data_IF_535149171275
#
_entry.id   IF_535149171275
#
_cell.length_a   1.000
_cell.length_b   1.000
_cell.length_c   1.000
_cell.angle_alpha   90.00
_cell.angle_beta   90.00
_cell.angle_gamma   90.00
#
_symmetry.space_group_name_H-M   'P 1'
#
loop_
_entity.id
_entity.type
_entity.pdbx_description
1 polymer ?
#
# COMPACT_ATOMS: atom_id res chain seq x y z
N UNK A 1 18.90 -29.04 24.96
CA UNK A 1 17.77 -29.35 25.46
C UNK A 1 16.51 -28.25 24.17
N UNK A 2 16.68 -28.81 23.34
CA UNK A 2 16.39 -28.86 21.40
C UNK A 2 14.96 -28.30 21.62
N UNK A 3 14.33 -27.40 21.96
CA UNK A 3 13.20 -26.89 21.49
C UNK A 3 12.79 -27.07 20.09
N UNK A 4 12.75 -28.44 19.62
CA UNK A 4 12.21 -29.06 18.41
C UNK A 4 10.54 -28.30 18.64
N UNK A 5 10.86 -26.95 17.84
CA UNK A 5 9.41 -26.47 17.84
C UNK A 5 8.08 -27.40 16.92
N UNK A 6 7.31 -27.68 17.21
CA UNK A 6 6.44 -28.48 16.89
C UNK A 6 5.61 -27.73 15.11
N UNK A 7 6.46 -28.73 13.93
CA UNK A 7 6.18 -27.30 12.87
C UNK A 7 4.37 -27.70 12.74
N UNK A 8 3.67 -27.96 13.23
CA UNK A 8 2.29 -27.34 12.85
C UNK A 8 2.27 -25.76 13.84
N UNK A 9 2.61 -25.64 14.90
CA UNK A 9 2.09 -24.74 15.67
C UNK A 9 3.04 -23.12 15.28
N UNK A 10 3.98 -23.28 14.33
CA UNK A 10 4.41 -22.05 14.00
C UNK A 10 3.94 -21.69 12.50
N UNK A 11 3.31 -22.95 11.85
CA UNK A 11 2.50 -22.71 10.23
C UNK A 11 0.98 -22.03 10.86
N UNK A 12 0.85 -22.60 12.35
CA UNK A 12 -0.62 -21.78 12.13
C UNK A 12 -0.49 -20.55 13.26
N UNK A 13 0.36 -19.96 13.30
CA UNK A 13 0.79 -18.67 13.30
C UNK A 13 0.96 -17.71 12.42
N UNK A 14 1.23 -18.19 11.31
CA UNK A 14 1.54 -17.48 9.80
C UNK A 14 0.29 -17.56 8.98
N UNK A 15 -0.63 -18.62 8.96
CA UNK A 15 -2.08 -18.38 8.68
C UNK A 15 -2.90 -17.73 9.32
N UNK A 16 -3.11 -17.80 10.79
CA UNK A 16 -3.90 -16.85 11.54
C UNK A 16 -3.41 -14.98 11.16
N UNK A 17 -2.03 -14.81 10.87
CA UNK A 17 -1.49 -13.61 10.63
C UNK A 17 -1.95 -13.24 9.06
N UNK A 18 -2.07 -14.00 8.38
CA UNK A 18 -2.66 -13.80 6.73
C UNK A 18 -4.13 -13.70 6.82
N UNK A 19 -5.23 -14.76 7.86
CA UNK A 19 -6.30 -13.71 7.83
C UNK A 19 -6.62 -12.94 8.39
N UNK A 20 -5.76 -12.77 9.78
CA UNK A 20 -6.17 -11.47 10.51
C UNK A 20 -5.71 -10.18 8.98
N UNK A 21 -4.78 -9.95 8.24
CA UNK A 21 -4.43 -9.37 7.50
C UNK A 21 -5.45 -8.66 6.67
N UNK A 22 -6.03 -10.18 5.91
CA UNK A 22 -6.78 -10.01 4.93
C UNK A 22 -8.39 -9.53 5.20
N UNK A 23 -8.80 -10.19 6.56
CA UNK A 23 -9.87 -9.30 6.96
C UNK A 23 -9.41 -7.61 7.42
N UNK A 24 -8.41 -6.83 7.74
CA UNK A 24 -8.08 -5.61 7.87
C UNK A 24 -7.80 -4.81 6.66
N UNK A 25 -7.39 -5.61 5.32
CA UNK A 25 -7.52 -5.06 3.99
C UNK A 25 -8.64 -4.78 3.70
N UNK A 26 -9.65 -5.57 3.85
CA UNK A 26 -11.05 -5.69 3.28
C UNK A 26 -11.59 -5.01 4.31
N UNK A 27 -12.00 -4.56 5.52
CA UNK A 27 -12.55 -3.32 6.28
C UNK A 27 -12.04 -1.95 5.61
N UNK A 28 -10.29 -2.11 5.92
CA UNK A 28 -10.19 -0.48 5.24
C UNK A 28 -10.78 -0.03 4.18
N UNK A 29 -10.44 -1.32 3.00
CA UNK A 29 -11.43 -0.63 1.72
C UNK A 29 -12.62 -0.46 1.51
N UNK A 30 -13.57 -0.89 2.61
CA UNK A 30 -15.16 -0.82 2.67
C UNK A 30 -15.19 0.41 3.42
N UNK A 31 -14.31 0.47 4.42
CA UNK A 31 -14.40 2.11 5.19
C UNK A 31 -14.45 3.40 4.38
N UNK A 32 -13.42 3.40 3.37
CA UNK A 32 -13.51 4.60 2.54
C UNK A 32 -14.58 4.31 1.28
N UNK A 33 -15.86 4.20 1.32
CA UNK A 33 -16.90 4.20 0.57
C UNK A 33 -17.87 5.66 2.07
N UNK A 34 -17.54 5.28 3.16
CA UNK A 34 -18.64 6.30 3.84
C UNK A 34 -18.22 7.52 3.78
N UNK A 35 -16.69 7.79 3.86
CA UNK A 35 -17.14 9.66 3.32
C UNK A 35 -17.68 9.71 2.24
N UNK A 36 -18.34 8.90 1.39
CA UNK A 36 -18.96 9.68 0.01
C UNK A 36 -20.52 9.79 0.04
N UNK A 37 -20.62 10.94 0.71
CA UNK A 37 -22.05 11.50 1.11
C UNK A 37 -22.79 12.34 0.56
N UNK A 38 -23.79 12.22 0.07
CA UNK A 38 -24.89 12.94 -0.97
C UNK A 38 -26.08 14.15 -0.09
N UNK A 39 -26.38 15.24 0.00
CA UNK A 39 -27.40 15.30 0.54
C UNK A 39 -28.53 15.03 0.47
N UNK A 40 -29.65 15.01 1.29
CA UNK A 40 -30.99 14.29 0.84
C UNK A 40 -32.06 15.47 0.78
N UNK A 41 -33.16 15.57 -0.23
CA UNK A 41 -34.05 16.39 -0.51
C UNK A 41 -33.75 17.22 -1.52
N UNK A 42 -32.83 16.99 -2.60
CA UNK A 42 -32.32 17.91 -3.22
C UNK A 42 -33.54 18.27 -4.64
N UNK A 43 -33.69 19.25 -4.82
CA UNK A 43 -34.43 19.39 -6.05
C UNK A 43 -33.77 19.04 -7.25
N UNK A 44 -34.18 18.90 -8.61
CA UNK A 44 -33.29 18.37 -9.74
C UNK A 44 -32.45 19.67 -10.15
N UNK A 45 -31.87 20.51 -9.80
CA UNK A 45 -31.32 21.53 -10.31
C UNK A 45 -29.97 21.63 -9.11
N UNK A 46 -30.28 21.57 -8.04
CA UNK A 46 -29.65 20.77 -6.73
C UNK A 46 -28.53 19.77 -6.88
N UNK A 47 -29.31 18.27 -7.66
CA UNK A 47 -28.44 17.35 -7.90
C UNK A 47 -27.53 17.37 -8.11
N UNK A 48 -27.37 18.50 -9.75
CA UNK A 48 -25.93 18.24 -10.78
C UNK A 48 -24.98 18.91 -10.15
N UNK A 49 -24.94 20.03 -9.03
CA UNK A 49 -24.33 20.16 -8.14
C UNK A 49 -23.74 19.53 -6.70
N UNK A 50 -24.71 18.81 -6.46
CA UNK A 50 -23.97 18.34 -5.86
C UNK A 50 -23.50 17.17 -6.12
N UNK A 51 -23.71 16.31 -6.94
CA UNK A 51 -22.55 15.45 -7.61
C UNK A 51 -21.51 16.09 -8.39
N UNK A 52 -21.41 17.25 -8.80
CA UNK A 52 -20.53 18.20 -9.28
C UNK A 52 -19.34 17.63 -8.02
N UNK A 53 -19.48 18.44 -6.59
CA UNK A 53 -19.39 18.54 -4.95
C UNK A 53 -18.57 16.88 -4.82
N UNK A 54 -19.10 16.13 -5.24
CA UNK A 54 -18.90 14.55 -4.80
C UNK A 54 -17.85 13.95 -5.44
N UNK A 55 -17.31 14.42 -6.63
CA UNK A 55 -16.71 13.98 -8.01
C UNK A 55 -15.35 13.73 -7.01
N UNK A 56 -14.67 14.77 -6.14
CA UNK A 56 -13.29 14.57 -5.62
C UNK A 56 -13.70 13.66 -4.60
N UNK A 57 -14.67 13.50 -3.60
CA UNK A 57 -14.47 12.25 -2.97
C UNK A 57 -14.57 10.78 -3.68
N UNK A 58 -15.51 10.78 -4.75
CA UNK A 58 -14.84 9.54 -5.65
C UNK A 58 -13.69 9.31 -6.35
N UNK A 59 -13.31 10.36 -6.55
CA UNK A 59 -11.63 10.22 -6.87
C UNK A 59 -10.85 10.36 -5.84
N UNK A 60 -11.09 10.85 -4.91
CA UNK A 60 -10.07 10.11 -3.38
C UNK A 60 -10.37 9.14 -3.22
N UNK A 61 -11.44 8.31 -3.33
CA UNK A 61 -11.82 7.20 -2.95
C UNK A 61 -11.43 6.30 -4.00
N UNK A 62 -11.38 6.25 -5.09
CA UNK A 62 -11.28 5.64 -5.88
C UNK A 62 -8.87 5.13 -6.11
N UNK A 63 -8.85 6.44 -5.71
CA UNK A 63 -6.98 6.46 -5.53
C UNK A 63 -6.75 5.16 -4.02
N UNK A 64 -7.54 5.43 -2.91
CA UNK A 64 -6.97 5.51 -2.13
C UNK A 64 -7.16 3.82 -2.25
N UNK A 65 -8.51 3.24 -2.44
CA UNK A 65 -9.05 2.10 -3.04
C UNK A 65 -7.69 0.90 -3.92
N UNK A 66 -7.12 1.80 -4.96
CA UNK A 66 -6.54 1.33 -5.24
C UNK A 66 -5.02 1.28 -4.75
N UNK A 67 -4.45 1.95 -3.91
CA UNK A 67 -3.60 1.98 -2.89
C UNK A 67 -3.81 0.63 -2.28
N UNK A 68 -4.69 0.48 -1.42
CA UNK A 68 -5.16 -0.13 -0.11
C UNK A 68 -5.08 -1.67 -0.93
N UNK A 69 -5.34 -1.62 -2.08
CA UNK A 69 -5.49 -2.94 -3.05
C UNK A 69 -3.85 -3.62 -3.57
N UNK A 70 -2.98 -2.46 -3.52
CA UNK A 70 -1.99 -2.96 -4.55
C UNK A 70 -0.99 -3.37 -3.18
N UNK A 71 -1.71 -2.81 -1.87
CA UNK A 71 -0.75 -2.74 -0.73
C UNK A 71 -1.11 -4.18 -0.03
N UNK A 72 -1.94 -4.87 -0.30
CA UNK A 72 -2.97 -6.32 -0.26
C UNK A 72 -2.23 -7.18 -1.02
N UNK A 73 -1.89 -7.30 -2.11
CA UNK A 73 -1.32 -7.73 -3.28
C UNK A 73 0.60 -7.44 -2.72
N UNK A 74 0.95 -6.84 -2.18
CA UNK A 74 2.24 -6.81 -1.75
C UNK A 74 2.64 -7.18 -0.63
N UNK A 75 1.70 -7.51 0.38
CA UNK A 75 1.79 -8.19 1.62
C UNK A 75 1.57 -9.39 1.51
N UNK A 76 0.24 -9.78 0.94
CA UNK A 76 0.43 -11.46 0.50
C UNK A 76 1.65 -12.09 -0.02
N UNK A 77 2.51 -11.10 -1.10
CA UNK A 77 3.46 -11.76 -1.95
C UNK A 77 4.57 -11.72 -0.51
N UNK A 78 4.72 -10.99 0.29
CA UNK A 78 5.71 -10.75 1.41
C UNK A 78 5.61 -11.55 2.07
N UNK A 79 4.31 -11.71 2.84
CA UNK A 79 4.08 -13.26 3.72
C UNK A 79 4.05 -14.27 3.48
N UNK A 80 4.03 -14.47 2.10
CA UNK A 80 4.05 -15.68 1.45
C UNK A 80 5.52 -16.15 1.53
N UNK A 81 6.54 -15.12 1.71
CA UNK A 81 8.02 -15.48 1.31
C UNK A 81 8.32 -15.80 2.63
N UNK A 82 7.78 -16.47 3.59
CA UNK A 82 8.35 -16.20 5.01
C UNK A 82 7.94 -17.39 5.49
N UNK A 83 8.84 -18.88 5.56
CA UNK A 83 8.34 -19.76 6.38
C UNK A 83 7.59 -20.21 7.59
N UNK A 84 8.39 -19.22 8.98
CA UNK A 84 7.93 -18.95 10.05
C UNK A 84 7.75 -17.52 9.95
N UNK A 85 7.07 -16.63 11.15
CA UNK A 85 6.84 -15.64 11.55
C UNK A 85 6.98 -15.55 12.78
N UNK A 86 8.47 -14.64 13.20
CA UNK A 86 8.47 -14.25 14.49
C UNK A 86 7.66 -13.57 15.12
N UNK A 87 7.92 -13.02 16.26
CA UNK A 87 7.67 -11.76 17.13
C UNK A 87 7.92 -10.60 16.19
N UNK A 88 8.84 -10.25 15.56
CA UNK A 88 9.63 -8.88 15.02
C UNK A 88 8.83 -8.87 13.75
N UNK A 89 8.56 -9.85 12.97
CA UNK A 89 8.27 -9.86 12.23
C UNK A 89 6.61 -9.77 12.45
N UNK A 90 5.75 -10.18 13.02
CA UNK A 90 4.50 -10.08 13.79
C UNK A 90 4.14 -8.58 13.61
N UNK A 91 4.87 -7.91 14.92
CA UNK A 91 5.05 -6.91 15.28
C UNK A 91 5.10 -5.40 14.05
N UNK A 92 6.02 -5.97 13.26
CA UNK A 92 6.14 -5.20 11.40
C UNK A 92 4.72 -5.23 10.67
N UNK A 93 4.41 -6.38 10.94
CA UNK A 93 2.70 -6.73 10.34
C UNK A 93 1.74 -6.08 10.83
N UNK A 94 1.72 -6.30 12.51
CA UNK A 94 0.11 -5.16 12.42
C UNK A 94 0.69 -3.53 12.54
N UNK A 95 2.01 -3.03 12.80
CA UNK A 95 1.86 -1.59 12.06
C UNK A 95 1.82 -1.41 11.03
N UNK A 96 2.28 -2.45 9.62
CA UNK A 96 1.29 -1.97 8.59
C UNK A 96 0.00 -1.88 8.71
N UNK A 97 -0.76 -3.11 9.58
CA UNK A 97 -2.03 -3.10 8.96
C UNK A 97 -3.02 -2.36 9.89
N UNK A 98 -2.17 -1.65 11.00
CA UNK A 98 -2.68 -0.13 11.90
C UNK A 98 -2.76 0.91 10.68
N UNK A 99 -1.79 1.68 10.25
CA UNK A 99 -1.57 2.01 9.02
C UNK A 99 -2.55 2.33 7.89
N UNK A 100 -2.57 0.91 7.81
CA UNK A 100 -3.55 0.41 6.25
C UNK A 100 -4.79 0.72 6.73
N UNK A 101 -5.63 0.73 7.98
CA UNK A 101 -6.56 0.94 8.93
C UNK A 101 -6.93 2.07 9.04
N UNK A 102 -5.72 2.91 9.13
CA UNK A 102 -5.81 4.48 8.94
C UNK A 102 -5.94 5.04 7.48
N UNK A 103 -5.83 4.50 6.74
CA UNK A 103 -5.81 5.24 5.52
C UNK A 103 -7.33 6.11 4.73
N UNK A 104 -8.44 5.51 5.49
CA UNK A 104 -9.89 6.24 5.12
C UNK A 104 -9.59 7.40 5.96
N UNK A 105 -9.24 8.24 7.16
CA UNK A 105 -9.02 9.52 7.76
C UNK A 105 -8.44 10.02 6.84
N UNK A 106 -7.05 10.17 6.45
CA UNK A 106 -6.02 10.65 5.23
C UNK A 106 -6.90 11.00 3.97
N UNK A 107 -7.54 9.93 3.21
CA UNK A 107 -8.13 10.25 2.22
C UNK A 107 -9.73 11.00 2.16
N UNK A 108 -10.12 11.15 3.73
CA UNK A 108 -11.30 12.24 3.67
C UNK A 108 -10.52 13.24 3.96
N UNK A 109 -9.45 13.54 4.26
CA UNK A 109 -8.96 15.15 4.38
C UNK A 109 -8.37 15.26 3.13
N UNK A 110 -7.57 14.50 2.07
CA UNK A 110 -7.56 14.91 0.11
C UNK A 110 -8.50 15.00 -0.09
N UNK A 111 -9.96 14.40 0.28
CA UNK A 111 -10.91 14.66 -0.69
C UNK A 111 -11.57 16.10 -0.26
N UNK A 112 -12.05 16.31 0.73
CA UNK A 112 -12.34 17.34 1.47
C UNK A 112 -11.26 18.94 1.39
N UNK A 113 -9.75 19.09 1.50
CA UNK A 113 -9.20 19.38 1.81
C UNK A 113 -7.72 19.66 0.79
N UNK A 114 -8.28 19.02 -0.36
CA UNK A 114 -7.22 18.50 -1.04
C UNK A 114 -6.04 19.90 -2.07
N UNK A 115 -6.20 20.87 -1.39
CA UNK A 115 -6.17 22.06 -1.59
C UNK A 115 -4.97 22.83 -0.14
N UNK A 116 -4.84 22.53 0.97
CA UNK A 116 -4.46 22.45 2.07
C UNK A 116 -2.97 21.58 1.73
N UNK A 117 -1.84 22.32 2.21
CA UNK A 117 -0.57 21.13 2.42
C UNK A 117 -0.40 20.22 3.34
N UNK A 118 -1.49 20.07 4.19
CA UNK A 118 -1.42 19.34 5.40
C UNK A 118 -1.72 17.95 5.22
N UNK A 119 -3.15 18.11 4.79
CA UNK A 119 -4.17 17.05 3.73
C UNK A 119 -3.49 16.13 3.24
N UNK A 120 -2.32 16.97 2.10
CA UNK A 120 -1.78 16.22 0.83
C UNK A 120 -0.22 15.79 1.52
N UNK A 121 0.36 16.25 2.19
CA UNK A 121 1.37 15.27 3.39
C UNK A 121 0.56 14.35 4.15
N UNK A 122 -0.07 14.41 5.32
CA UNK A 122 -0.56 13.75 5.72
C UNK A 122 -0.95 12.20 4.74
N UNK A 123 -1.71 12.11 3.58
CA UNK A 123 -1.92 11.34 2.73
C UNK A 123 -0.74 10.71 2.24
N UNK A 124 0.60 11.46 1.90
CA UNK A 124 1.90 10.87 1.66
C UNK A 124 2.54 10.26 2.51
N UNK A 125 2.66 10.73 4.02
CA UNK A 125 2.87 10.70 5.18
C UNK A 125 2.67 8.86 5.56
N UNK A 126 1.49 8.66 5.53
CA UNK A 126 0.86 7.23 5.87
C UNK A 126 1.01 6.77 4.70
N UNK A 127 0.98 6.62 3.06
CA UNK A 127 1.39 5.82 2.10
C UNK A 127 2.28 5.42 2.18
N UNK A 128 3.60 6.30 2.45
CA UNK A 128 5.29 6.21 2.48
C UNK A 128 5.57 5.57 3.30
N UNK A 129 4.94 6.05 4.88
CA UNK A 129 5.38 4.91 5.93
C UNK A 129 5.05 3.47 5.68
N UNK A 130 3.81 3.11 5.49
CA UNK A 130 3.16 1.69 5.30
C UNK A 130 3.67 1.01 4.22
N UNK A 131 4.27 1.68 2.86
CA UNK A 131 5.14 1.14 1.65
C UNK A 131 6.89 1.16 2.13
N UNK A 132 7.35 1.74 3.20
CA UNK A 132 8.60 1.62 3.83
C UNK A 132 8.77 0.46 4.90
N UNK A 133 7.81 -0.09 5.90
CA UNK A 133 7.09 -0.78 6.64
C UNK A 133 7.16 -2.62 5.59
N UNK A 134 6.64 -2.30 4.49
CA UNK A 134 6.37 -3.28 3.27
C UNK A 134 7.99 -3.68 2.72
N UNK A 135 8.25 -2.56 2.65
CA UNK A 135 9.97 -2.36 1.83
C UNK A 135 10.79 -3.35 3.12
N UNK A 136 10.77 -2.76 4.39
CA UNK A 136 11.84 -3.55 5.30
C UNK A 136 11.14 -4.93 5.71
N UNK A 137 10.00 -5.27 5.82
CA UNK A 137 9.38 -6.68 5.60
C UNK A 137 10.24 -7.59 4.00
N UNK A 138 10.01 -6.53 3.35
CA UNK A 138 10.60 -7.63 2.03
C UNK A 138 12.07 -7.80 2.02
N UNK A 139 12.58 -6.11 2.65
CA UNK A 139 14.45 -6.86 2.83
C UNK A 139 15.29 -7.96 3.98
N UNK A 140 14.14 -7.99 4.78
CA UNK A 140 13.91 -9.21 6.12
C UNK A 140 13.86 -10.23 5.10
N UNK A 141 12.95 -10.61 4.13
CA UNK A 141 12.80 -11.97 3.87
C UNK A 141 14.02 -11.83 2.90
N UNK A 142 14.28 -11.46 1.72
CA UNK A 142 15.81 -11.21 1.10
C UNK A 142 16.79 -11.76 1.99
N UNK A 143 16.95 -10.83 3.39
CA UNK A 143 18.09 -11.85 4.31
C UNK A 143 18.04 -13.05 5.02
N UNK A 144 16.76 -13.66 4.93
CA UNK A 144 16.39 -14.87 5.83
C UNK A 144 16.62 -16.31 4.59
N UNK A 145 15.82 -15.61 3.21
CA UNK A 145 16.46 -16.54 2.09
C UNK A 145 18.29 -16.76 1.70
N UNK A 146 18.36 -15.65 2.14
CA UNK A 146 20.18 -15.93 1.74
C UNK A 146 20.59 -15.65 0.30
N UNK A 147 22.00 -15.31 -0.01
CA UNK A 147 22.28 -15.52 -1.16
C UNK A 147 21.20 -16.34 -2.32
N UNK A 148 21.12 -16.13 -3.37
CA UNK A 148 20.96 -17.08 -4.83
C UNK A 148 22.09 -16.80 -6.09
N UNK A 149 22.48 -18.09 -6.63
CA UNK A 149 23.29 -17.54 -7.55
C UNK A 149 22.54 -17.34 -8.85
N UNK A 150 20.76 -17.76 -8.86
CA UNK A 150 20.25 -17.56 -9.87
C UNK A 150 19.84 -15.91 -10.25
N UNK A 151 20.89 -15.72 -11.01
CA UNK A 151 20.70 -14.51 -12.10
C UNK A 151 18.69 -13.80 -12.10
N UNK A 152 17.97 -14.95 -12.67
CA UNK A 152 16.37 -14.39 -12.39
C UNK A 152 15.73 -14.05 -11.18
N UNK A 153 16.09 -14.78 -10.14
CA UNK A 153 15.74 -14.73 -8.96
C UNK A 153 16.39 -13.32 -8.14
N UNK A 154 18.02 -13.21 -8.15
CA UNK A 154 18.43 -11.76 -8.22
C UNK A 154 17.21 -10.69 -9.14
N UNK A 155 17.16 -10.65 -10.01
CA UNK A 155 16.34 -9.89 -10.67
C UNK A 155 15.21 -9.29 -10.16
N UNK A 156 14.51 -10.37 -9.87
CA UNK A 156 13.03 -10.63 -9.59
C UNK A 156 12.93 -9.45 -8.03
N UNK A 157 13.76 -10.02 -7.31
CA UNK A 157 13.68 -9.62 -6.12
C UNK A 157 14.71 -8.18 -5.88
N UNK A 158 15.21 -7.54 -7.13
CA UNK A 158 15.69 -6.12 -6.93
C UNK A 158 14.68 -5.18 -8.10
N UNK A 159 13.58 -5.82 -8.47
CA UNK A 159 12.96 -5.75 -9.21
C UNK A 159 11.45 -5.09 -8.26
N UNK A 160 11.34 -6.03 -7.31
CA UNK A 160 10.31 -5.99 -6.08
C UNK A 160 11.17 -5.14 -4.97
N UNK A 161 12.32 -4.90 -4.78
CA UNK A 161 12.25 -3.94 -3.86
C UNK A 161 12.36 -2.48 -4.52
N UNK A 162 12.48 -2.27 -5.74
CA UNK A 162 12.46 -0.73 -6.67
C UNK A 162 11.31 -0.65 -6.49
N UNK A 163 10.03 -1.47 -6.84
CA UNK A 163 8.76 -1.12 -7.07
C UNK A 163 8.49 -0.40 -5.57
N UNK A 164 8.80 -1.31 -4.88
CA UNK A 164 8.37 -0.24 -3.48
C UNK A 164 9.16 0.50 -3.22
N UNK A 165 10.26 0.92 -3.14
CA UNK A 165 11.45 1.93 -2.64
C UNK A 165 11.03 2.83 -3.69
N UNK A 166 10.30 2.88 -5.15
CA UNK A 166 10.08 4.02 -6.17
C UNK A 166 8.49 4.66 -4.99
N UNK A 167 7.80 3.62 -4.59
CA UNK A 167 6.47 4.40 -4.01
C UNK A 167 6.72 4.99 -2.89
N UNK A 168 7.98 4.44 -1.93
CA UNK A 168 8.33 5.47 -0.83
C UNK A 168 8.55 6.95 -1.54
N UNK A 169 9.73 6.46 -2.31
CA UNK A 169 10.83 7.88 -2.68
C UNK A 169 9.28 8.44 -3.15
N UNK A 170 8.23 8.49 -4.15
CA UNK A 170 7.01 9.79 -4.55
C UNK A 170 6.57 10.03 -3.78
N UNK A 171 5.96 9.36 -2.65
CA UNK A 171 5.30 9.78 -1.31
C UNK A 171 5.96 10.29 -0.54
N UNK A 172 7.27 10.18 -0.25
CA UNK A 172 8.03 10.77 0.55
C UNK A 172 8.72 12.14 0.08
N UNK A 173 8.64 12.46 -1.57
CA UNK A 173 8.91 14.00 -2.26
C UNK A 173 7.19 14.20 -2.26
N UNK A 174 6.47 14.20 -1.94
CA UNK A 174 5.04 14.54 -1.85
C UNK A 174 5.02 15.19 -0.95
N UNK A 175 5.84 15.15 0.56
CA UNK A 175 5.59 15.78 1.57
C UNK A 175 6.13 17.30 1.72
N UNK A 176 7.43 17.25 1.39
CA UNK A 176 8.37 18.50 1.42
C UNK A 176 7.34 19.39 -0.07
N UNK A 177 6.85 18.67 -1.00
CA UNK A 177 6.13 19.47 -2.05
C UNK A 177 4.83 19.77 -1.90
N UNK A 178 4.21 19.13 -0.98
CA UNK A 178 2.87 19.68 -0.56
C UNK A 178 3.11 21.13 0.11
N UNK A 179 4.13 21.68 0.92
CA UNK A 179 4.35 22.63 1.42
C UNK A 179 4.77 23.85 0.84
N UNK A 180 5.49 23.85 -0.44
CA UNK A 180 5.68 24.13 -1.62
C UNK A 180 4.65 24.84 -2.91
N UNK A 181 3.81 23.67 -3.04
CA UNK A 181 2.41 23.33 -4.07
C UNK A 181 1.66 21.80 -3.93
N UNK A 182 0.45 22.03 -3.31
CA UNK A 182 -0.60 20.94 -3.00
C UNK A 182 -0.67 20.75 -4.33
N UNK A 183 -1.36 21.31 -5.17
CA UNK A 183 -1.46 21.02 -6.72
C UNK A 183 -0.03 19.83 -7.30
N UNK A 184 1.12 20.82 -7.18
CA UNK A 184 2.15 20.05 -7.99
C UNK A 184 2.31 18.70 -7.21
N UNK A 185 1.92 18.78 -5.96
CA UNK A 185 2.52 17.17 -5.57
C UNK A 185 1.60 16.36 -5.85
N UNK A 186 0.32 16.58 -6.21
CA UNK A 186 -0.73 15.10 -6.44
C UNK A 186 -0.37 15.05 -8.34
N UNK A 187 0.10 15.92 -8.76
CA UNK A 187 0.87 15.45 -10.18
C UNK A 187 2.12 14.52 -10.27
N UNK A 188 2.70 14.75 -8.95
CA UNK A 188 3.87 13.51 -9.04
C UNK A 188 3.10 12.04 -9.14
N UNK A 189 2.41 11.67 -8.12
CA UNK A 189 1.80 10.42 -8.15
C UNK A 189 1.31 9.90 -9.65
N UNK A 190 1.15 10.40 -10.58
CA UNK A 190 0.93 10.08 -11.94
C UNK A 190 2.21 9.42 -12.16
N UNK A 191 3.58 10.10 -11.83
CA UNK A 191 4.74 8.97 -12.64
C UNK A 191 4.69 7.75 -11.93
N UNK A 192 4.00 6.89 -10.64
CA UNK A 192 3.80 5.97 -10.50
C UNK A 192 3.06 4.91 -11.39
N UNK A 193 2.19 5.65 -12.35
CA UNK A 193 1.65 4.77 -13.08
C UNK A 193 2.30 3.94 -13.90
N UNK A 194 3.04 4.95 -15.15
CA UNK A 194 4.22 4.49 -15.89
C UNK A 194 5.41 3.47 -15.35
N UNK A 195 5.93 3.60 -14.19
CA UNK A 195 6.89 3.33 -13.08
C UNK A 195 6.28 2.06 -13.02
N UNK A 196 5.38 1.85 -12.52
CA UNK A 196 4.49 0.09 -11.86
C UNK A 196 4.50 -0.38 -13.41
N UNK A 197 3.60 0.57 -14.35
CA UNK A 197 3.52 -0.39 -15.70
C UNK A 197 5.51 -0.98 -16.43
N UNK A 198 6.13 -0.29 -16.47
CA UNK A 198 7.29 -0.94 -16.38
C UNK A 198 8.33 -1.58 -15.45
N UNK A 199 8.03 -1.71 -13.97
CA UNK A 199 8.48 -2.49 -13.75
C UNK A 199 7.47 -3.80 -13.27
N UNK A 200 6.23 -3.93 -13.96
CA UNK A 200 5.43 -4.71 -14.05
C UNK A 200 5.52 -6.03 -14.92
N UNK A 201 6.06 -5.21 -16.29
CA UNK A 201 6.65 -5.84 -17.15
C UNK A 201 7.88 -6.09 -17.61
N UNK A 202 8.81 -5.45 -16.54
CA UNK A 202 10.38 -5.83 -16.58
C UNK A 202 9.97 -7.43 -15.18
N UNK A 203 9.07 -7.65 -14.75
CA UNK A 203 9.22 -8.89 -13.37
C UNK A 203 7.92 -9.93 -14.14
N UNK A 204 7.48 -9.34 -15.06
CA UNK A 204 7.08 -10.76 -16.27
C UNK A 204 7.45 -11.25 -16.94
N UNK A 205 8.93 -10.44 -17.36
CA UNK A 205 10.20 -11.12 -18.72
C UNK A 205 10.71 -11.66 -17.83
N UNK A 206 11.31 -11.07 -16.36
CA UNK A 206 11.95 -12.40 -15.57
C UNK A 206 11.19 -13.36 -15.11
N UNK A 207 10.06 -13.73 -14.91
CA UNK A 207 8.98 -15.29 -14.52
C UNK A 207 9.19 -16.11 -16.13
N UNK A 208 9.77 -16.04 -16.85
CA UNK A 208 9.84 -16.66 -18.30
C UNK A 208 11.20 -17.67 -17.86
N UNK A 209 10.77 -18.35 -18.26
CA UNK A 209 12.72 -19.59 -18.10
C UNK A 209 12.74 -19.46 -19.55
N UNK A 210 14.16 -19.20 -19.52
CA UNK A 210 14.88 -19.35 -20.63
C UNK A 210 15.02 -20.54 -21.08
N UNK A 211 14.46 -20.61 -22.38
CA UNK A 211 14.60 -21.37 -23.42
C UNK A 211 15.62 -21.56 -24.01
#
# INVERSE_FOLDING_TARGET
MDHEAAPGRERGGLERLENLSDNVFSIAMTLLVLDITVRRGLSTEDFREALRLTLPHIAAYALSFAVIAEFWLDHRRILAAFPVVDSKITGMTLLGLGLTALVPFPTALLAEYSSQPQAVAVYGMNVATLNAVHLSLLLSSHRRLGGTTDAAEVRRRRLDSIDLASTVLVFGVTVPLAFASPSAAKWVWLALIPAKVLIGRMQERARRPSG
#
